data_IF_422788635789
#
_entry.id   IF_422788635789
#
_cell.length_a   1.000
_cell.length_b   1.000
_cell.length_c   1.000
_cell.angle_alpha   90.00
_cell.angle_beta   90.00
_cell.angle_gamma   90.00
#
_symmetry.space_group_name_H-M   'P 1'
#
loop_
_entity.id
_entity.type
_entity.pdbx_description
1 polymer ?
#
# COMPACT_ATOMS: atom_id res chain seq x y z
N UNK A 1 7.79 5.75 -11.04
CA UNK A 1 9.06 5.65 -9.27
C UNK A 1 8.34 5.06 -8.40
N UNK A 2 9.00 4.71 -7.69
CA UNK A 2 8.92 3.73 -6.31
C UNK A 2 9.27 5.19 -5.37
N UNK A 3 8.01 4.96 -4.86
CA UNK A 3 7.90 5.58 -3.43
C UNK A 3 8.64 5.53 -2.60
N UNK A 4 9.09 4.28 -2.02
CA UNK A 4 9.99 3.56 -0.55
C UNK A 4 10.90 4.74 -1.07
N UNK A 5 12.00 4.98 -1.66
CA UNK A 5 13.48 5.50 -1.66
C UNK A 5 12.54 7.09 -1.33
N UNK A 6 11.41 7.65 -2.16
CA UNK A 6 11.05 9.14 -1.71
C UNK A 6 11.01 9.26 -0.31
N UNK A 7 9.97 8.18 0.03
CA UNK A 7 8.96 8.47 1.65
C UNK A 7 10.51 8.13 2.95
N UNK A 8 11.65 7.44 2.63
CA UNK A 8 12.82 7.20 3.42
C UNK A 8 13.47 8.50 3.24
N UNK A 9 13.66 9.66 1.95
CA UNK A 9 14.17 10.56 1.95
C UNK A 9 13.65 11.43 2.89
N UNK A 10 12.23 11.30 2.68
CA UNK A 10 11.49 12.37 3.68
C UNK A 10 10.98 12.33 4.83
N UNK A 11 10.81 11.66 5.26
CA UNK A 11 10.20 10.66 6.96
C UNK A 11 11.18 10.05 7.92
N UNK A 12 11.98 9.91 6.86
CA UNK A 12 13.41 8.97 7.88
C UNK A 12 13.14 7.55 8.19
N UNK A 13 14.14 6.42 8.69
CA UNK A 13 13.78 5.08 8.98
C UNK A 13 12.76 5.29 9.80
N UNK A 14 11.73 3.94 9.95
CA UNK A 14 10.94 3.57 10.49
C UNK A 14 11.17 2.72 11.97
N UNK A 15 10.74 2.91 12.77
CA UNK A 15 10.77 1.93 13.94
C UNK A 15 10.18 0.84 13.85
N UNK A 16 10.23 -0.33 14.59
CA UNK A 16 10.02 -1.43 14.81
C UNK A 16 8.12 -1.52 14.69
N UNK A 17 7.83 -0.84 14.98
CA UNK A 17 6.28 -0.52 15.05
C UNK A 17 5.59 0.65 14.08
N UNK A 18 6.55 1.06 13.69
CA UNK A 18 6.19 2.18 12.11
C UNK A 18 5.44 1.39 11.03
N UNK A 19 4.85 1.94 10.14
CA UNK A 19 5.09 2.16 8.59
C UNK A 19 4.76 3.39 7.74
N UNK A 20 5.08 3.10 6.88
CA UNK A 20 4.66 4.14 5.85
C UNK A 20 3.45 3.93 4.84
N UNK A 21 2.06 4.19 5.98
CA UNK A 21 0.54 4.42 5.00
C UNK A 21 0.43 6.10 4.27
N UNK A 22 -0.44 5.52 3.76
CA UNK A 22 -1.14 6.50 2.82
C UNK A 22 -2.17 7.26 3.99
N UNK A 23 -2.31 8.30 3.98
CA UNK A 23 -3.17 9.42 4.87
C UNK A 23 -3.72 10.54 3.77
N UNK A 24 -4.91 10.42 3.88
CA UNK A 24 -5.58 9.57 3.81
C UNK A 24 -5.47 8.31 2.85
N UNK A 25 -5.97 7.33 3.20
CA UNK A 25 -6.12 5.78 2.51
C UNK A 25 -6.58 5.95 1.09
N UNK A 26 -6.21 5.44 0.50
CA UNK A 26 -6.39 5.25 -0.84
C UNK A 26 -7.95 4.79 -1.28
N UNK A 27 -8.24 3.55 -0.50
CA UNK A 27 -9.62 2.63 -0.21
C UNK A 27 -10.77 3.87 0.09
N UNK A 28 -10.33 5.35 0.59
CA UNK A 28 -11.08 6.46 0.58
C UNK A 28 -10.95 7.23 -0.12
N UNK A 29 -10.70 7.29 -1.07
CA UNK A 29 -10.14 8.80 -2.59
C UNK A 29 -8.71 8.76 -2.23
N UNK A 30 -7.68 8.60 -1.58
CA UNK A 30 -6.46 9.30 -1.23
C UNK A 30 -5.68 8.90 -2.20
N UNK A 31 -4.67 10.03 -2.79
CA UNK A 31 -4.34 10.05 -4.00
C UNK A 31 -2.84 9.17 -3.60
N UNK A 32 -2.35 8.24 -4.61
CA UNK A 32 -1.15 7.55 -4.69
C UNK A 32 0.29 8.68 -4.89
N UNK A 33 0.44 9.78 -4.16
CA UNK A 33 1.53 10.59 -3.65
C UNK A 33 2.50 10.70 -2.45
N UNK A 34 3.48 11.20 -2.80
CA UNK A 34 4.73 11.16 -1.40
C UNK A 34 3.94 12.23 -0.68
N UNK A 35 3.55 13.16 -1.25
CA UNK A 35 3.27 13.88 0.12
C UNK A 35 1.83 13.56 0.92
N UNK A 36 1.50 12.70 0.45
CA UNK A 36 0.25 12.01 1.02
C UNK A 36 0.72 10.72 1.99
N UNK A 37 2.33 10.02 2.24
CA UNK A 37 2.84 9.46 2.90
C UNK A 37 2.82 9.75 3.98
N UNK A 38 2.88 9.34 5.46
CA UNK A 38 3.19 9.71 6.86
C UNK A 38 3.94 8.12 7.11
N UNK A 39 4.56 8.78 8.05
CA UNK A 39 4.51 7.51 9.24
C UNK A 39 3.42 7.30 10.34
N UNK A 40 2.70 5.94 10.07
CA UNK A 40 1.50 5.69 10.94
C UNK A 40 2.11 4.79 11.80
N UNK A 41 1.20 4.50 13.47
CA UNK A 41 1.53 3.12 14.26
C UNK A 41 1.09 1.94 13.13
N UNK A 42 2.11 0.76 13.43
CA UNK A 42 1.45 -0.39 11.87
C UNK A 42 0.47 -1.42 12.93
N UNK A 43 0.24 -1.29 14.09
CA UNK A 43 -1.21 -2.47 14.32
C UNK A 43 -2.26 -0.86 14.36
N UNK A 44 -2.46 -0.30 14.36
CA UNK A 44 -3.56 0.47 14.10
C UNK A 44 -3.78 0.53 12.65
N UNK A 45 -2.60 0.84 11.12
CA UNK A 45 -2.32 0.95 10.39
C UNK A 45 -3.38 -0.50 9.57
N UNK A 46 -3.14 -1.79 10.46
CA UNK A 46 -3.67 -2.80 10.06
C UNK A 46 -4.67 -2.87 10.41
N UNK A 47 -5.33 -3.00 11.15
CA UNK A 47 -6.37 -2.83 11.84
C UNK A 47 -7.35 -2.21 11.42
N UNK A 48 -7.40 -1.04 10.65
CA UNK A 48 -8.21 0.09 10.48
C UNK A 48 -8.13 -0.64 8.55
N UNK A 49 -7.16 -1.42 8.34
CA UNK A 49 -7.53 -2.04 6.73
C UNK A 49 -8.39 -3.44 6.46
N UNK A 50 -8.26 -4.35 7.91
CA UNK A 50 -8.76 -4.87 8.37
C UNK A 50 -10.14 -5.09 8.62
N UNK A 51 -10.61 -3.92 9.19
CA UNK A 51 -11.67 -3.44 9.78
C UNK A 51 -12.91 -2.92 8.44
N UNK A 52 -12.18 -2.06 7.71
CA UNK A 52 -12.60 -1.36 6.58
C UNK A 52 -12.61 -1.95 4.77
N UNK A 53 -11.38 -3.00 4.90
CA UNK A 53 -11.24 -3.50 3.56
C UNK A 53 -11.93 -5.04 4.05
N UNK A 54 -12.41 -5.53 2.14
CA UNK A 54 -12.46 -6.73 1.88
C UNK A 54 -10.86 -7.84 1.57
N UNK A 55 -11.20 -8.64 2.74
CA UNK A 55 -10.02 -10.11 2.17
C UNK A 55 -10.25 -10.62 0.95
N UNK A 56 -9.56 -10.86 0.06
CA UNK A 56 -9.66 -11.68 -1.29
C UNK A 56 -8.21 -12.54 -1.36
N UNK A 57 -8.54 -13.95 -1.93
CA UNK A 57 -7.60 -14.50 -2.49
C UNK A 57 -7.48 -14.58 -3.95
N UNK A 58 -6.09 -13.87 -4.17
CA UNK A 58 -6.26 -13.67 -5.67
C UNK A 58 -4.78 -15.06 -6.37
N UNK A 59 -5.36 -15.63 -6.92
CA UNK A 59 -4.50 -16.69 -7.57
C UNK A 59 -3.70 -15.90 -8.72
N UNK A 60 -2.37 -15.40 -8.28
CA UNK A 60 -1.42 -14.84 -9.43
C UNK A 60 -1.05 -15.24 -10.66
N UNK A 61 -1.17 -16.62 -10.57
CA UNK A 61 -0.38 -17.18 -11.27
C UNK A 61 -1.33 -17.50 -12.61
N UNK A 62 -2.60 -17.34 -12.63
CA UNK A 62 -3.75 -17.90 -13.16
C UNK A 62 -3.90 -16.24 -13.93
N UNK A 63 -4.07 -15.13 -13.06
CA UNK A 63 -3.78 -14.04 -13.61
C UNK A 63 -3.21 -13.43 -14.71
N UNK A 64 -1.90 -14.01 -14.59
CA UNK A 64 -0.26 -13.53 -15.13
C UNK A 64 -0.75 -14.56 -16.60
N UNK A 65 -1.08 -15.63 -16.84
CA UNK A 65 -1.60 -16.64 -17.70
C UNK A 65 -2.50 -15.97 -18.75
N UNK A 66 -4.01 -15.44 -18.44
CA UNK A 66 -4.63 -14.56 -18.25
C UNK A 66 -4.30 -13.44 -19.59
N UNK A 67 -3.44 -12.77 -18.36
CA UNK A 67 -2.76 -11.18 -19.03
C UNK A 67 -1.97 -11.67 -20.97
N UNK A 68 -0.90 -12.50 -20.45
CA UNK A 68 -0.37 -12.93 -21.44
C UNK A 68 -0.99 -13.50 -22.87
N UNK A 69 -1.99 -14.45 -22.66
CA UNK A 69 -2.92 -15.02 -23.58
C UNK A 69 -4.02 -13.69 -24.66
N UNK A 70 -3.85 -12.57 -23.46
CA UNK A 70 -4.97 -11.49 -24.12
C UNK A 70 -3.98 -10.72 -25.38
N UNK A 71 -2.45 -10.75 -25.32
CA UNK A 71 -1.31 -9.93 -26.30
C UNK A 71 -0.99 -10.70 -27.24
N UNK A 72 -1.72 -12.05 -27.24
CA UNK A 72 -1.43 -13.38 -28.55
C UNK A 72 -2.75 -13.08 -29.42
#
# INVERSE_FOLDING_TARGET
KPLFPAALKKHGPLNADEVYGFAPFLFMGGEKKIKNIEKCDFFAHLNLIADMGDMEIIDMASMVRGAIKQYE
#
